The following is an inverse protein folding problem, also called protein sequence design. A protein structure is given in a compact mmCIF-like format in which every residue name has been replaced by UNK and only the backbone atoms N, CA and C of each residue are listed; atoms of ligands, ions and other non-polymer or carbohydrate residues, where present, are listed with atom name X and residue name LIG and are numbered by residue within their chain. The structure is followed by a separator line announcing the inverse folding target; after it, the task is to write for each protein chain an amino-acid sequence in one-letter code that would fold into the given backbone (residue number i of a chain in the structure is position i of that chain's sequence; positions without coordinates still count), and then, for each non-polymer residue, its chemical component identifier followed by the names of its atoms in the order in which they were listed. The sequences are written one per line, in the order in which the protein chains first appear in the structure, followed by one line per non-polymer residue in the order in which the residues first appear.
data_IF_859510754811
#
_entry.id   IF_859510754811
#
_cell.length_a   1.000
_cell.length_b   1.000
_cell.length_c   1.000
_cell.angle_alpha   90.00
_cell.angle_beta   90.00
_cell.angle_gamma   90.00
#
_symmetry.space_group_name_H-M   'P 1'
#
loop_
_entity.id
_entity.type
_entity.pdbx_description
1 polymer ?
#
# COMPACT_ATOMS: atom_id res chain seq x y z
N UNK A 1 8.17 7.33 -0.55
CA UNK A 1 7.49 6.09 -1.16
C UNK A 1 6.14 6.90 -1.34
N UNK A 2 5.58 7.96 -0.56
CA UNK A 2 4.53 8.57 -0.99
C UNK A 2 3.96 8.69 -2.63
N UNK A 3 4.83 9.66 -3.03
CA UNK A 3 4.47 9.60 -4.67
C UNK A 3 3.73 8.25 -5.22
N UNK A 4 4.49 6.99 -5.22
CA UNK A 4 4.31 5.80 -5.34
C UNK A 4 3.43 4.96 -4.91
N UNK A 5 2.82 5.80 -3.77
CA UNK A 5 1.81 5.27 -3.14
C UNK A 5 0.53 5.85 -3.41
N UNK A 6 -0.07 6.95 -3.74
CA UNK A 6 -0.77 7.93 -4.04
C UNK A 6 -0.74 7.95 -5.77
N UNK A 7 0.07 7.69 -6.58
CA UNK A 7 -0.19 8.01 -8.07
C UNK A 7 0.07 6.37 -8.55
N UNK A 8 -0.26 5.67 -8.25
CA UNK A 8 0.09 4.02 -9.14
C UNK A 8 -1.14 3.43 -8.27
N UNK A 9 -1.76 3.36 -9.68
CA UNK A 9 -3.24 1.91 -10.01
C UNK A 9 -2.48 0.61 -9.75
N UNK A 10 -3.08 -0.30 -8.74
CA UNK A 10 -3.32 -1.59 -8.42
C UNK A 10 -4.54 -1.67 -8.47
N UNK A 11 -5.31 -1.27 -7.82
CA UNK A 11 -6.81 -1.80 -8.08
C UNK A 11 -7.00 -2.48 -8.83
N UNK A 12 -8.11 -3.79 -8.52
CA UNK A 12 -9.12 -4.34 -9.74
C UNK A 12 -9.87 -3.48 -10.42
N UNK A 13 -10.59 -2.92 -9.55
CA UNK A 13 -11.24 -1.89 -9.66
C UNK A 13 -11.39 -0.23 -10.25
N UNK A 14 -9.83 0.04 -10.26
CA UNK A 14 -9.17 1.12 -10.99
C UNK A 14 -9.39 2.39 -10.19
N UNK A 15 -9.46 2.01 -8.76
CA UNK A 15 -9.12 2.73 -7.72
C UNK A 15 -7.86 3.54 -7.41
N UNK A 16 -6.90 4.63 -7.53
CA UNK A 16 -5.71 4.67 -7.63
C UNK A 16 -5.27 4.78 -5.84
N UNK A 17 -4.21 4.57 -5.96
CA UNK A 17 -3.70 5.08 -4.66
C UNK A 17 -3.72 3.86 -3.21
N UNK A 18 -4.75 4.17 -2.64
CA UNK A 18 -5.01 3.02 -1.58
C UNK A 18 -6.14 1.57 -2.08
N UNK A 19 -6.61 2.63 -3.08
CA UNK A 19 -7.38 1.56 -4.41
C UNK A 19 -8.55 0.81 -3.27
N UNK A 20 -9.76 0.14 -3.96
CA UNK A 20 -10.70 -0.11 -2.89
C UNK A 20 -10.82 -0.93 -1.76
N UNK A 21 -9.94 -1.33 -1.09
CA UNK A 21 -9.81 -1.93 0.25
C UNK A 21 -10.25 -3.59 -0.03
N UNK A 22 -10.80 -3.74 -1.27
CA UNK A 22 -11.61 -4.95 -0.95
C UNK A 22 -11.41 -5.99 -1.48
N UNK A 23 -10.51 -5.56 -2.84
CA UNK A 23 -10.29 -6.69 -4.14
C UNK A 23 -8.67 -7.29 -3.28
N UNK A 24 -8.05 -8.21 -3.83
CA UNK A 24 -7.40 -9.38 -3.09
C UNK A 24 -5.55 -8.04 -3.22
N UNK A 25 -5.85 -7.55 -4.85
CA UNK A 25 -4.77 -6.82 -5.13
C UNK A 25 -4.70 -5.35 -3.71
N UNK A 26 -5.68 -5.16 -3.57
CA UNK A 26 -5.53 -3.70 -2.10
C UNK A 26 -5.13 -4.82 -1.44
N UNK A 27 -5.43 -5.73 -0.74
CA UNK A 27 -5.16 -6.32 0.50
C UNK A 27 -3.63 -6.82 0.75
N UNK A 28 -3.36 -7.19 -0.72
CA UNK A 28 -1.83 -7.78 -0.46
C UNK A 28 -1.14 -6.41 -0.52
N UNK A 29 -1.09 -5.36 -0.92
CA UNK A 29 -0.54 -4.29 -1.20
C UNK A 29 -0.37 -3.41 -0.17
N UNK A 30 -1.54 -3.67 1.06
CA UNK A 30 -1.33 -2.86 2.15
C UNK A 30 -0.88 -3.69 3.20
N UNK A 31 -1.36 -4.80 2.71
CA UNK A 31 -0.24 -5.81 4.08
C UNK A 31 1.34 -6.43 4.03
N UNK A 32 1.82 -5.78 2.46
CA UNK A 32 3.35 -5.19 2.15
C UNK A 32 3.53 -3.82 2.46
N UNK A 33 3.08 -2.73 2.56
CA UNK A 33 2.87 -1.81 2.97
C UNK A 33 2.97 -1.28 4.51
N UNK A 34 2.17 -2.53 5.32
CA UNK A 34 2.61 -2.26 6.62
C UNK A 34 3.51 -2.88 7.21
N UNK A 35 3.86 -4.25 6.85
CA UNK A 35 4.96 -4.69 6.72
C UNK A 35 6.07 -3.53 6.91
N UNK A 36 6.41 -3.00 5.94
CA UNK A 36 7.86 -2.32 5.61
C UNK A 36 7.55 -0.63 6.55
N UNK A 37 6.46 -0.53 6.92
CA UNK A 37 6.30 0.78 7.48
C UNK A 37 6.96 0.45 8.97
N UNK A 38 6.66 -0.92 9.35
CA UNK A 38 6.79 -1.43 10.83
C UNK A 38 8.62 -1.93 10.92
N UNK A 39 9.05 -2.20 9.89
CA UNK A 39 10.19 -2.41 9.95
C UNK A 39 11.25 -0.77 9.90
N UNK A 40 10.46 -0.22 9.06
CA UNK A 40 11.52 1.15 8.89
C UNK A 40 10.73 2.12 10.39
N UNK A 41 9.80 1.96 10.97
CA UNK A 41 9.56 2.53 12.46
C UNK A 41 10.92 1.86 13.51
N UNK A 42 10.57 0.70 13.34
CA UNK A 42 11.46 0.14 14.35
C UNK A 42 13.08 0.43 13.88
N UNK A 43 13.54 0.84 12.60
CA UNK A 43 14.87 1.31 12.19
C UNK A 43 15.01 2.36 12.85
N UNK A 44 14.04 3.51 13.28
CA UNK A 44 14.20 4.87 13.52
C UNK A 44 13.99 5.09 14.98
N UNK A 45 14.30 4.05 16.06
CA UNK A 45 14.12 4.17 17.25
C UNK A 45 15.88 3.26 17.76
#
# INVERSE_FOLDING_TARGET
FEFVREKTLTCYNGIIGDGCGECPACQLRKAGLDTYLQEREGANN
#
